data_IF_752117965805
#
_entry.id   IF_752117965805
#
_cell.length_a   1.000
_cell.length_b   1.000
_cell.length_c   1.000
_cell.angle_alpha   90.00
_cell.angle_beta   90.00
_cell.angle_gamma   90.00
#
_symmetry.space_group_name_H-M   'P 1'
#
loop_
_entity.id
_entity.type
_entity.pdbx_description
1 polymer ?
#
# COMPACT_ATOMS: atom_id res chain seq x y z
N UNK A 1 -4.12 -8.60 -9.45
CA UNK A 1 -2.57 -8.77 -9.65
C UNK A 1 -1.82 -8.75 -8.62
N UNK A 2 -1.18 -10.01 -7.72
CA UNK A 2 -0.31 -9.55 -7.00
C UNK A 2 1.18 -9.98 -7.79
N UNK A 3 1.47 -8.44 -7.99
CA UNK A 3 2.53 -8.50 -8.75
C UNK A 3 4.00 -8.20 -7.61
N UNK A 4 5.13 -8.45 -7.86
CA UNK A 4 6.80 -8.42 -7.04
C UNK A 4 6.58 -8.73 -5.55
N UNK A 5 6.08 -9.90 -5.12
CA UNK A 5 5.91 -10.76 -3.47
C UNK A 5 5.52 -10.04 -2.50
N UNK A 6 4.48 -8.71 -2.81
CA UNK A 6 3.63 -8.57 -1.92
C UNK A 6 2.63 -9.07 -1.58
N UNK A 7 2.26 -9.53 -0.46
CA UNK A 7 1.58 -10.58 0.63
C UNK A 7 0.01 -9.61 0.85
N UNK A 8 0.33 -8.70 1.02
CA UNK A 8 -0.92 -7.65 1.65
C UNK A 8 -1.27 -6.61 0.49
N UNK A 9 -0.20 -6.06 -0.65
CA UNK A 9 -1.07 -5.15 -1.58
C UNK A 9 -0.90 -6.00 -3.13
N UNK A 10 -1.74 -5.79 -4.02
CA UNK A 10 -3.24 -4.81 -3.82
C UNK A 10 -3.94 -5.50 -3.46
N UNK A 11 -4.99 -4.60 -2.66
CA UNK A 11 -6.33 -5.23 -2.63
C UNK A 11 -7.55 -4.78 -3.46
N UNK A 12 -8.04 -6.22 -4.04
CA UNK A 12 -9.46 -6.17 -4.44
C UNK A 12 -10.32 -4.78 -4.26
N UNK A 13 -10.93 -4.39 -5.68
CA UNK A 13 -11.50 -3.29 -5.26
C UNK A 13 -12.46 -3.13 -4.66
N UNK A 14 -13.30 -4.43 -4.27
CA UNK A 14 -14.29 -4.89 -3.29
C UNK A 14 -14.16 -5.28 -1.98
N UNK A 15 -12.70 -5.21 -1.48
CA UNK A 15 -12.29 -5.80 -0.10
C UNK A 15 -11.44 -4.83 0.83
N UNK A 16 -11.77 -5.19 2.25
CA UNK A 16 -10.86 -4.22 2.97
C UNK A 16 -9.27 -5.26 3.26
N UNK A 17 -8.22 -4.08 3.20
CA UNK A 17 -6.74 -4.99 3.40
C UNK A 17 -7.09 -4.99 5.05
N UNK A 18 -6.64 -6.26 4.98
CA UNK A 18 -6.03 -6.64 6.68
C UNK A 18 -4.75 -7.00 7.27
N UNK A 19 -3.97 -6.32 8.10
CA UNK A 19 -2.98 -6.66 8.48
C UNK A 19 -2.80 -6.72 9.92
N UNK A 20 -2.62 -8.37 9.95
CA UNK A 20 -2.74 -8.53 11.66
C UNK A 20 -1.31 -7.67 12.59
N UNK A 21 -1.12 -8.06 13.58
CA UNK A 21 -0.14 -7.22 14.32
C UNK A 21 1.20 -7.78 14.04
N UNK A 22 1.51 -8.69 14.08
CA UNK A 22 2.72 -9.75 13.46
C UNK A 22 3.18 -9.74 12.31
N UNK A 23 2.37 -9.29 11.53
CA UNK A 23 2.37 -8.62 9.63
C UNK A 23 2.69 -7.51 9.53
N UNK A 24 2.55 -6.34 10.31
CA UNK A 24 2.97 -4.76 10.70
C UNK A 24 4.45 -4.59 9.91
N UNK A 25 5.31 -5.14 10.73
CA UNK A 25 6.56 -4.79 9.89
C UNK A 25 6.77 -5.38 8.70
N UNK A 26 5.88 -6.51 8.14
CA UNK A 26 6.39 -6.91 6.82
C UNK A 26 5.64 -5.98 5.88
N UNK A 27 4.69 -5.70 6.39
CA UNK A 27 3.96 -4.72 5.55
C UNK A 27 4.57 -3.11 4.97
N UNK A 28 5.25 -2.96 6.39
CA UNK A 28 5.85 -1.80 6.20
C UNK A 28 6.97 -1.74 5.30
N UNK A 29 7.97 -3.35 5.28
CA UNK A 29 8.61 -3.38 3.76
C UNK A 29 7.93 -3.13 2.64
N UNK A 30 7.12 -3.68 2.56
CA UNK A 30 5.94 -3.89 1.40
C UNK A 30 6.19 -2.59 0.98
N UNK A 31 5.20 -1.42 1.98
CA UNK A 31 5.14 0.06 1.67
C UNK A 31 6.15 0.48 1.29
N UNK A 32 7.64 0.66 1.74
CA UNK A 32 8.89 0.72 1.43
C UNK A 32 9.15 0.51 -0.53
N UNK A 33 9.02 -0.64 -0.13
CA UNK A 33 9.44 -1.42 -1.83
C UNK A 33 8.52 -0.78 -3.14
N UNK A 34 7.02 -0.70 -2.51
CA UNK A 34 5.98 0.21 -3.50
C UNK A 34 6.22 1.56 -3.91
N UNK A 35 7.03 2.33 -2.82
CA UNK A 35 7.36 3.97 -3.06
C UNK A 35 8.51 3.69 -3.64
N UNK A 36 9.51 2.98 -3.84
CA UNK A 36 10.95 2.87 -4.32
C UNK A 36 10.48 2.49 -6.43
N UNK A 37 9.59 2.14 -6.43
CA UNK A 37 8.67 1.62 -7.55
C UNK A 37 7.80 2.20 -7.98
N UNK A 38 7.13 3.07 -7.57
CA UNK A 38 5.77 3.93 -7.91
C UNK A 38 6.08 4.49 -8.99
N UNK A 39 6.94 5.14 -9.52
CA UNK A 39 7.23 5.64 -11.28
C UNK A 39 6.47 4.44 -11.92
N UNK A 40 7.30 3.31 -11.63
CA UNK A 40 7.13 2.25 -12.66
C UNK A 40 5.83 1.48 -12.49
N UNK A 41 4.88 1.59 -11.13
CA UNK A 41 3.95 1.30 -10.70
C UNK A 41 2.93 2.13 -11.70
N UNK A 42 3.03 3.60 -11.39
CA UNK A 42 2.18 4.67 -12.20
C UNK A 42 2.16 4.62 -13.28
N UNK A 43 3.04 4.28 -13.92
CA UNK A 43 3.15 4.22 -15.69
C UNK A 43 2.27 2.40 -16.19
N UNK A 44 2.75 1.71 -15.53
CA UNK A 44 1.92 0.28 -15.40
C UNK A 44 0.42 0.01 -15.45
N UNK A 45 0.15 0.82 -14.42
CA UNK A 45 -1.36 0.43 -14.28
C UNK A 45 -2.54 1.35 -14.72
N UNK A 46 -3.41 0.82 -15.21
CA UNK A 46 -4.88 1.13 -15.94
C UNK A 46 -4.88 2.64 -14.95
N UNK A 47 -5.65 3.87 -15.92
CA UNK A 47 -5.75 4.79 -15.31
C UNK A 47 -6.79 5.56 -15.48
N UNK A 48 -7.79 5.51 -14.51
CA UNK A 48 -8.87 6.38 -15.41
C UNK A 48 -8.80 8.37 -15.54
N UNK A 49 -7.51 8.62 -15.45
CA UNK A 49 -7.19 9.67 -15.37
C UNK A 49 -5.54 9.86 -15.77
N UNK A 50 -4.93 10.51 -16.04
CA UNK A 50 -3.63 11.34 -16.22
C UNK A 50 -2.48 10.99 -15.37
N UNK A 51 -1.33 10.51 -15.81
CA UNK A 51 -0.43 10.08 -15.39
C UNK A 51 -0.49 10.80 -14.04
N UNK A 52 -0.11 11.99 -14.09
CA UNK A 52 0.70 12.80 -12.81
C UNK A 52 -0.33 12.60 -11.75
N UNK A 53 -1.63 12.69 -11.74
CA UNK A 53 -3.31 12.59 -11.05
C UNK A 53 -3.00 11.65 -10.03
N UNK A 54 -2.63 9.82 -11.06
CA UNK A 54 -2.74 8.45 -10.58
C UNK A 54 -1.37 8.16 -9.44
N UNK A 55 -0.36 8.91 -10.42
CA UNK A 55 1.06 8.92 -9.04
C UNK A 55 0.93 9.75 -7.50
N UNK A 56 -0.15 10.68 -8.02
CA UNK A 56 -0.20 11.74 -6.83
C UNK A 56 -1.31 10.84 -5.85
N UNK A 57 -2.18 10.44 -6.61
CA UNK A 57 -3.69 9.18 -5.58
C UNK A 57 -2.82 8.03 -4.92
N UNK A 58 -1.58 7.15 -6.20
CA UNK A 58 -0.73 6.17 -5.61
C UNK A 58 0.00 6.63 -3.91
N UNK A 59 1.02 7.86 -4.18
CA UNK A 59 1.65 8.46 -3.04
C UNK A 59 0.92 8.58 -1.94
N UNK A 60 -0.52 9.43 -1.99
CA UNK A 60 -1.09 9.56 -0.76
C UNK A 60 -1.87 8.39 -0.30
N UNK A 61 -2.20 7.57 -1.10
CA UNK A 61 -2.57 6.10 -0.55
C UNK A 61 -1.28 5.30 0.46
N UNK A 62 -0.48 5.52 -0.19
CA UNK A 62 0.89 4.73 0.41
C UNK A 62 1.02 5.43 1.51
N UNK A 63 1.43 6.81 1.94
CA UNK A 63 1.37 7.80 2.70
C UNK A 63 0.35 7.13 4.03
N UNK A 64 -0.89 6.89 3.36
CA UNK A 64 -1.57 7.06 4.40
C UNK A 64 -1.83 5.40 5.29
N UNK A 65 -1.15 4.74 3.92
CA UNK A 65 -1.12 3.09 4.56
C UNK A 65 0.16 3.33 5.61
N UNK A 66 1.59 3.79 5.35
CA UNK A 66 2.39 3.95 6.19
C UNK A 66 2.09 4.11 7.29
N UNK A 67 1.30 5.90 7.90
CA UNK A 67 1.33 6.30 9.33
C UNK A 67 0.07 5.17 9.61
N UNK A 68 -0.82 4.82 9.31
CA UNK A 68 -1.33 3.53 10.17
C UNK A 68 -0.80 2.18 10.30
N UNK A 69 -0.15 1.86 9.95
CA UNK A 69 1.26 0.64 9.94
C UNK A 69 1.93 1.35 10.72
N UNK A 70 2.39 2.07 11.04
CA UNK A 70 3.52 2.58 12.34
C UNK A 70 3.13 2.82 13.56
N UNK A 71 1.75 3.45 13.16
CA UNK A 71 0.92 3.71 14.60
C UNK A 71 0.30 2.38 14.96
N UNK A 72 -0.04 1.22 14.36
CA UNK A 72 -0.30 -0.20 14.88
C UNK A 72 0.88 -0.56 15.42
N UNK A 73 2.20 -0.65 14.99
CA UNK A 73 3.04 -0.83 15.38
C UNK A 73 3.33 -0.72 16.47
N UNK A 74 3.55 0.44 16.97
CA UNK A 74 3.66 0.99 18.48
C UNK A 74 2.73 0.80 19.70
N UNK A 75 1.30 0.49 19.02
CA UNK A 75 0.36 0.07 20.16
C UNK A 75 -0.01 -1.54 20.01
N UNK A 76 1.35 -2.37 19.14
CA UNK A 76 1.33 -3.59 19.03
C UNK A 76 -0.13 -4.62 18.17
N UNK A 77 -1.17 -3.72 17.57
CA UNK A 77 -2.25 -3.71 16.65
C UNK A 77 -1.95 -3.71 15.65
N UNK A 78 -3.14 -4.45 15.04
CA UNK A 78 -3.02 -4.55 13.25
C UNK A 78 -3.54 -3.32 12.33
N UNK A 79 -3.73 -3.41 11.02
CA UNK A 79 -4.43 -2.19 10.58
C UNK A 79 -5.16 -2.89 9.76
N UNK A 80 -6.56 -2.02 8.86
CA UNK A 80 -7.69 -2.50 8.24
C UNK A 80 -8.17 -0.79 7.70
N UNK A 81 -7.37 -1.36 6.07
CA UNK A 81 -7.87 0.31 5.26
C UNK A 81 -9.21 -0.38 4.19
N UNK A 82 -9.57 0.36 4.79
CA UNK A 82 -11.03 -0.03 3.45
C UNK A 82 -11.16 1.49 2.32
#
# INVERSE_FOLDING_TARGET
>A
MRALGARFLPVPADGDLEVGAESVAESLGEVALLRDRLDAIAESTQRPRGLAWHREGLVRRLRNLEVAALRARVIGGGVIVR
#
